data_IF_860091382649
#
_entry.id   IF_860091382649
#
_cell.length_a   1.000
_cell.length_b   1.000
_cell.length_c   1.000
_cell.angle_alpha   90.00
_cell.angle_beta   90.00
_cell.angle_gamma   90.00
#
_symmetry.space_group_name_H-M   'P 1'
#
loop_
_entity.id
_entity.type
_entity.pdbx_description
1 polymer ?
#
# COMPACT_ATOMS: atom_id res chain seq x y z
N UNK A 1 10.55 0.27 -17.12
CA UNK A 1 9.36 0.28 -15.78
C UNK A 1 8.04 1.22 -16.07
N UNK A 2 7.10 0.28 -15.60
CA UNK A 2 5.66 0.75 -15.92
C UNK A 2 5.41 2.16 -15.56
N UNK A 3 4.81 3.13 -16.26
CA UNK A 3 4.01 4.15 -15.83
C UNK A 3 3.09 4.34 -16.07
N UNK A 4 2.21 5.14 -15.11
CA UNK A 4 1.10 5.91 -15.03
C UNK A 4 0.40 7.62 -14.80
N UNK A 5 -0.18 8.29 -15.40
CA UNK A 5 -0.82 9.53 -14.85
C UNK A 5 -1.32 9.80 -13.72
N UNK A 6 -0.93 10.02 -12.71
CA UNK A 6 -1.36 10.26 -11.31
C UNK A 6 -2.37 10.90 -11.04
N UNK A 7 -3.60 10.88 -10.34
CA UNK A 7 -4.77 11.47 -10.09
C UNK A 7 -4.52 13.04 -8.71
N UNK A 8 -3.38 13.40 -9.56
CA UNK A 8 -3.17 14.70 -8.48
C UNK A 8 -4.80 15.37 -7.80
N UNK A 9 -5.63 15.88 -8.05
CA UNK A 9 -6.66 15.84 -8.01
C UNK A 9 -7.27 15.42 -6.62
N UNK A 10 -7.09 14.38 -6.48
CA UNK A 10 -7.56 13.63 -5.40
C UNK A 10 -6.93 14.08 -3.98
N UNK A 11 -5.91 15.28 -4.32
CA UNK A 11 -5.18 14.96 -3.06
C UNK A 11 -5.40 16.54 -2.30
N UNK A 12 -5.54 16.28 -0.73
CA UNK A 12 -5.73 17.75 -0.15
C UNK A 12 -4.23 18.52 -0.50
N UNK A 13 -4.95 19.97 -0.24
CA UNK A 13 -4.00 20.93 -0.68
C UNK A 13 -2.20 21.01 -0.37
N UNK A 14 -2.66 20.26 0.87
CA UNK A 14 -1.03 19.84 1.81
C UNK A 14 -0.44 19.09 1.26
N UNK A 15 -1.13 18.28 0.86
CA UNK A 15 -0.50 17.10 0.04
C UNK A 15 -0.01 17.80 -1.55
N UNK A 16 -0.74 18.26 -2.15
CA UNK A 16 -0.49 18.81 -3.48
C UNK A 16 0.83 19.55 -3.51
N UNK A 17 0.75 20.29 -2.23
CA UNK A 17 1.83 21.29 -1.87
C UNK A 17 3.63 20.66 -1.53
N UNK A 18 2.95 19.66 -1.11
CA UNK A 18 4.60 18.61 -0.43
C UNK A 18 5.16 17.63 -2.23
N UNK A 19 3.76 17.07 -2.33
CA UNK A 19 3.99 16.28 -3.61
C UNK A 19 5.86 16.48 -4.26
N UNK A 20 5.88 17.57 -4.95
CA UNK A 20 6.70 18.08 -5.38
C UNK A 20 8.21 17.39 -5.24
N UNK A 21 7.95 18.29 -3.76
CA UNK A 21 9.36 17.55 -3.00
C UNK A 21 9.66 16.58 -2.45
N UNK A 22 9.05 15.50 -3.07
CA UNK A 22 9.69 14.55 -2.72
C UNK A 22 10.00 13.57 -3.64
N UNK A 23 10.57 13.80 -4.68
CA UNK A 23 10.89 14.07 -6.43
C UNK A 23 12.47 13.00 -5.80
N UNK A 24 12.67 13.17 -4.81
CA UNK A 24 14.44 12.69 -4.86
C UNK A 24 14.54 11.46 -3.76
N UNK A 25 13.05 11.22 -3.23
CA UNK A 25 13.47 9.87 -2.25
C UNK A 25 13.38 8.73 -3.18
N UNK A 26 12.72 8.90 -4.84
CA UNK A 26 13.16 7.72 -5.70
C UNK A 26 14.51 7.18 -5.53
N UNK A 27 15.39 8.21 -5.67
CA UNK A 27 16.83 8.08 -5.46
C UNK A 27 17.01 6.87 -4.26
N UNK A 28 16.80 7.45 -3.55
CA UNK A 28 17.27 6.68 -2.31
C UNK A 28 16.55 5.39 -2.22
N UNK A 29 15.39 4.49 -3.22
CA UNK A 29 15.09 3.27 -3.55
C UNK A 29 13.49 3.30 -2.70
N UNK A 30 13.45 4.72 -2.13
CA UNK A 30 11.89 4.57 -1.29
C UNK A 30 10.40 4.62 -2.37
N UNK A 31 9.61 3.86 -2.14
CA UNK A 31 8.30 3.06 -2.56
C UNK A 31 7.22 3.89 -2.18
N UNK A 32 6.36 4.25 -2.43
CA UNK A 32 5.04 5.17 -1.50
C UNK A 32 4.12 3.48 -1.92
N UNK A 33 3.45 3.25 -0.55
CA UNK A 33 2.72 2.10 -0.21
C UNK A 33 1.09 2.73 0.46
N UNK A 34 0.68 1.89 0.92
CA UNK A 34 -0.69 2.29 1.74
C UNK A 34 -1.86 3.24 0.89
N UNK A 35 -2.90 3.98 1.16
CA UNK A 35 -4.30 3.89 0.72
C UNK A 35 -3.72 5.29 -0.14
N UNK A 36 -2.89 6.42 -0.13
CA UNK A 36 -2.30 7.50 -0.99
C UNK A 36 -1.74 6.97 -2.35
N UNK A 37 -1.28 5.65 -2.11
CA UNK A 37 -0.33 4.93 -3.68
C UNK A 37 -1.34 4.16 -3.96
N UNK A 38 -1.98 4.21 -3.88
CA UNK A 38 -3.63 3.01 -4.32
C UNK A 38 -4.19 4.32 -4.76
N UNK A 39 -4.79 5.26 -4.32
CA UNK A 39 -5.57 6.36 -4.52
C UNK A 39 -4.65 7.28 -5.76
N UNK A 40 -3.22 7.29 -5.93
CA UNK A 40 -2.68 8.36 -6.60
C UNK A 40 -3.20 7.43 -8.05
N UNK A 41 -3.32 6.06 -8.20
CA UNK A 41 -3.24 4.68 -9.54
C UNK A 41 -4.74 5.19 -10.01
N UNK A 42 -5.53 5.23 -8.89
CA UNK A 42 -7.35 4.83 -9.10
C UNK A 42 -7.99 5.85 -9.18
N UNK A 43 -7.71 6.61 -8.65
CA UNK A 43 -8.66 8.54 -8.38
C UNK A 43 -10.05 8.09 -7.37
N UNK A 44 -10.16 6.65 -6.71
CA UNK A 44 -10.98 6.39 -6.19
C UNK A 44 -11.75 7.06 -4.87
N UNK A 45 -10.59 7.51 -4.41
CA UNK A 45 -10.93 8.31 -2.81
C UNK A 45 -9.78 9.10 -2.25
N UNK A 46 -10.07 9.69 -1.52
CA UNK A 46 -8.72 10.45 -0.96
C UNK A 46 -8.31 9.82 0.33
N UNK A 47 -6.88 10.37 -0.02
CA UNK A 47 -5.82 9.70 1.51
C UNK A 47 -5.05 11.03 1.93
N UNK A 48 -4.81 10.73 2.69
CA UNK A 48 -4.37 12.04 3.66
C UNK A 48 -2.83 11.43 4.12
N UNK A 49 -2.40 10.42 4.46
CA UNK A 49 -1.09 10.20 4.68
C UNK A 49 0.13 9.49 3.76
N UNK A 50 1.34 9.79 3.91
CA UNK A 50 2.31 9.06 3.13
C UNK A 50 3.46 8.11 3.17
N UNK A 51 2.78 6.91 2.97
CA UNK A 51 3.73 5.86 3.50
C UNK A 51 5.30 5.82 2.84
N UNK A 52 6.03 6.11 3.21
CA UNK A 52 7.33 5.25 2.13
C UNK A 52 7.60 3.91 3.10
N UNK A 53 8.28 3.14 2.14
CA UNK A 53 8.64 1.88 1.98
C UNK A 53 9.65 1.72 2.20
N UNK A 54 11.52 1.17 2.43
CA UNK A 54 12.83 1.08 2.11
C UNK A 54 13.04 -0.52 2.61
N UNK A 55 13.76 -1.09 1.88
CA UNK A 55 14.72 -2.22 1.62
C UNK A 55 15.75 -2.35 2.76
N UNK A 56 16.40 -1.18 2.54
CA UNK A 56 17.40 -1.03 3.29
C UNK A 56 17.11 -0.49 4.10
N UNK A 57 18.17 -0.24 5.61
CA UNK A 57 17.75 0.71 6.79
C UNK A 57 17.77 2.11 6.62
N UNK A 58 17.78 2.53 7.47
CA UNK A 58 17.09 4.17 7.08
C UNK A 58 17.98 4.84 7.68
N UNK A 59 18.99 5.43 6.56
CA UNK A 59 19.46 6.75 6.92
C UNK A 59 18.96 7.93 6.88
N UNK A 60 18.79 8.34 8.12
CA UNK A 60 18.30 9.96 8.88
C UNK A 60 18.83 10.85 7.90
N UNK A 61 20.03 10.82 7.69
CA UNK A 61 21.08 12.16 6.99
C UNK A 61 20.26 11.92 5.69
N UNK A 62 20.81 10.73 5.02
CA UNK A 62 20.52 11.10 3.32
C UNK A 62 19.10 11.13 3.36
N UNK A 63 18.13 10.85 4.14
CA UNK A 63 16.45 11.47 4.06
C UNK A 63 16.24 12.52 4.37
N UNK A 64 16.79 13.37 4.82
CA UNK A 64 16.97 14.96 5.22
C UNK A 64 17.65 15.44 4.19
N UNK A 65 18.43 15.19 3.31
CA UNK A 65 19.17 15.75 2.30
C UNK A 65 18.40 15.48 1.29
N UNK A 66 17.85 14.70 1.28
CA UNK A 66 16.86 14.30 -0.23
C UNK A 66 15.24 14.97 -0.04
N UNK A 67 15.03 15.05 1.28
CA UNK A 67 13.54 16.08 1.03
C UNK A 67 13.97 17.36 2.88
N UNK A 68 14.87 18.19 2.07
CA UNK A 68 15.30 19.32 2.58
C UNK A 68 13.95 19.68 4.05
N UNK A 69 12.43 20.09 3.20
CA UNK A 69 11.71 20.41 3.95
C UNK A 69 11.53 20.00 5.41
N UNK A 70 12.04 18.93 5.38
CA UNK A 70 12.15 18.16 7.24
C UNK A 70 13.18 18.89 8.40
N UNK A 71 14.05 20.05 7.79
CA UNK A 71 14.16 20.94 8.63
C UNK A 71 13.84 21.79 8.89
N UNK A 72 12.74 21.76 8.15
CA UNK A 72 11.77 23.31 8.22
C UNK A 72 11.26 23.22 9.84
N UNK A 73 11.45 23.48 10.71
CA UNK A 73 11.14 23.54 12.28
C UNK A 73 9.77 24.01 12.65
N UNK A 74 9.22 25.31 11.79
CA UNK A 74 8.06 25.74 12.12
C UNK A 74 6.99 25.32 10.96
N UNK A 75 7.12 24.18 10.35
CA UNK A 75 6.10 23.29 9.68
C UNK A 75 6.25 21.84 9.65
N UNK A 76 7.45 21.51 10.53
CA UNK A 76 7.36 19.86 10.95
C UNK A 76 7.54 19.72 12.15
N UNK A 77 6.75 18.57 12.22
CA UNK A 77 6.36 17.85 14.13
C UNK A 77 7.37 16.60 13.63
N UNK A 78 8.41 16.24 14.55
CA UNK A 78 8.82 14.74 14.39
C UNK A 78 7.84 13.91 15.16
N UNK A 79 6.86 12.96 14.78
CA UNK A 79 6.00 12.23 15.90
C UNK A 79 5.98 10.93 16.34
N UNK A 80 6.93 10.58 15.25
CA UNK A 80 8.33 9.15 15.74
C UNK A 80 10.10 9.19 15.41
N UNK A 81 10.74 9.03 16.25
CA UNK A 81 12.09 8.73 15.58
C UNK A 81 12.73 7.30 16.44
N UNK A 82 12.48 6.57 15.33
CA UNK A 82 13.05 5.18 15.89
C UNK A 82 14.16 4.62 14.77
N UNK A 83 15.46 4.01 14.90
CA UNK A 83 16.11 3.48 14.16
C UNK A 83 15.85 3.07 12.65
N UNK A 84 14.42 2.09 12.44
CA UNK A 84 13.80 2.45 10.68
C UNK A 84 12.75 2.69 11.13
N UNK A 85 11.77 3.83 11.94
CA UNK A 85 11.33 4.34 11.12
C UNK A 85 10.84 5.76 11.57
N UNK A 86 10.99 6.59 10.99
CA UNK A 86 10.40 8.41 10.87
C UNK A 86 9.04 8.28 10.57
N UNK A 87 8.60 9.60 11.68
CA UNK A 87 7.38 9.86 11.27
C UNK A 87 6.73 11.23 11.34
N UNK A 88 6.60 12.04 10.71
CA UNK A 88 6.46 13.18 10.60
C UNK A 88 5.55 14.41 10.17
N UNK A 89 5.05 15.12 11.52
CA UNK A 89 3.42 15.91 10.55
C UNK A 89 4.25 17.14 10.22
N UNK A 90 3.91 17.39 8.44
CA UNK A 90 3.94 18.68 7.62
C UNK A 90 2.98 19.45 7.49
N UNK A 91 3.03 20.81 8.42
CA UNK A 91 1.63 21.59 8.18
C UNK A 91 1.95 22.56 6.98
N UNK A 92 1.10 23.39 6.41
CA UNK A 92 1.11 24.05 5.04
C UNK A 92 1.89 25.16 5.96
N UNK A 93 2.72 26.33 4.81
CA UNK A 93 2.60 27.36 5.68
C UNK A 93 1.83 28.35 6.15
N UNK A 94 0.41 28.34 4.90
CA UNK A 94 -1.03 28.81 4.95
C UNK A 94 -1.98 27.79 6.07
N UNK A 95 -1.98 28.37 7.23
CA UNK A 95 -2.69 27.64 8.76
C UNK A 95 -3.66 26.83 8.40
N UNK A 96 -4.91 27.46 7.20
CA UNK A 96 -5.99 26.90 7.07
C UNK A 96 -5.47 25.99 5.68
N UNK A 97 -4.50 25.47 5.32
CA UNK A 97 -4.83 24.40 4.23
C UNK A 97 -4.21 22.94 4.83
N UNK A 98 -4.14 22.70 6.25
CA UNK A 98 -3.94 21.59 6.98
C UNK A 98 -2.81 20.96 7.45
N UNK A 99 -2.38 19.98 8.02
CA UNK A 99 -1.43 19.25 7.91
C UNK A 99 -1.18 17.68 7.18
N UNK A 100 -0.20 17.00 6.59
CA UNK A 100 0.02 15.40 6.69
C UNK A 100 1.04 14.84 7.21
N UNK A 101 0.46 13.94 7.62
CA UNK A 101 1.48 12.52 8.23
C UNK A 101 2.51 12.10 6.94
N UNK A 102 3.58 11.85 7.31
CA UNK A 102 4.68 10.96 6.44
C UNK A 102 5.49 10.25 6.98
N UNK A 103 4.96 8.78 6.97
CA UNK A 103 6.34 7.94 7.30
C UNK A 103 7.15 7.37 6.63
N UNK A 104 7.78 7.05 7.14
CA UNK A 104 9.23 6.35 6.38
C UNK A 104 9.79 5.25 7.18
N UNK A 105 9.70 4.03 6.43
CA UNK A 105 10.10 2.75 7.15
C UNK A 105 10.66 1.90 6.24
N UNK A 106 11.98 1.83 7.29
CA UNK A 106 13.45 1.05 6.68
C UNK A 106 13.13 -0.36 7.34
N UNK A 107 14.34 -0.90 6.53
CA UNK A 107 14.31 -2.47 6.38
C UNK A 107 13.27 -3.20 5.98
N UNK A 108 12.82 -3.30 5.28
CA UNK A 108 11.03 -3.79 5.08
C UNK A 108 11.88 -5.20 4.04
N UNK A 109 11.67 -6.41 5.10
CA UNK A 109 11.96 -7.16 4.11
C UNK A 109 11.13 -8.88 3.28
N UNK A 110 10.07 -7.85 3.06
CA UNK A 110 8.65 -8.59 2.75
C UNK A 110 9.12 -8.87 1.20
N UNK A 111 10.02 -7.88 0.27
CA UNK A 111 10.14 -7.76 -0.96
C UNK A 111 8.94 -6.79 -1.75
N UNK A 112 8.86 -7.72 -2.95
CA UNK A 112 8.18 -7.53 -3.96
C UNK A 112 7.59 -8.13 -4.46
N UNK A 113 5.75 -8.44 -4.84
CA UNK A 113 5.91 -9.51 -6.20
C UNK A 113 5.81 -8.68 -7.76
N UNK A 114 4.88 -7.27 -7.60
CA UNK A 114 4.76 -6.74 -8.56
C UNK A 114 6.24 -5.74 -8.48
N UNK A 115 6.21 -5.30 -9.93
CA UNK A 115 7.22 -4.03 -10.19
C UNK A 115 6.77 -2.83 -9.63
N UNK A 116 7.36 -2.09 -9.04
CA UNK A 116 6.86 -0.56 -8.58
C UNK A 116 6.87 0.28 -10.08
N UNK A 117 5.48 1.22 -10.19
CA UNK A 117 5.52 2.00 -11.35
C UNK A 117 5.60 3.30 -11.04
N UNK A 118 6.35 4.14 -11.84
CA UNK A 118 6.72 5.46 -11.93
C UNK A 118 5.95 6.25 -12.48
N UNK A 119 5.52 7.54 -11.95
CA UNK A 119 4.54 8.36 -12.00
C UNK A 119 5.11 9.12 -12.96
N UNK A 120 4.59 9.60 -14.53
CA UNK A 120 4.37 10.22 -15.93
C UNK A 120 5.69 11.37 -15.32
N UNK A 121 4.93 12.30 -14.27
CA UNK A 121 5.78 13.56 -13.52
C UNK A 121 6.80 13.15 -13.24
N UNK A 122 7.61 11.48 -12.83
CA UNK A 122 8.76 11.26 -12.61
C UNK A 122 8.77 11.83 -10.70
N UNK A 123 7.72 12.29 -9.84
CA UNK A 123 8.26 11.99 -8.65
C UNK A 123 7.69 11.21 -8.16
N UNK A 124 7.47 9.97 -8.07
CA UNK A 124 7.24 9.11 -6.59
C UNK A 124 7.27 7.81 -8.02
N UNK A 125 8.12 7.09 -6.93
CA UNK A 125 8.21 5.56 -7.30
C UNK A 125 6.77 4.46 -6.16
N UNK A 126 5.87 4.28 -7.16
CA UNK A 126 4.43 3.52 -6.03
C UNK A 126 4.49 2.07 -6.43
N UNK A 127 4.45 1.44 -5.18
CA UNK A 127 4.16 0.04 -5.43
C UNK A 127 2.70 -0.35 -6.23
N UNK A 128 3.07 -1.86 -6.83
CA UNK A 128 1.90 -2.07 -7.40
C UNK A 128 0.96 -2.71 -6.87
N UNK A 129 -0.19 -2.15 -7.69
CA UNK A 129 -1.85 -2.76 -7.12
C UNK A 129 -1.90 -4.13 -6.43
N UNK A 130 -1.30 -5.46 -6.74
CA UNK A 130 -1.29 -6.39 -6.63
C UNK A 130 -0.36 -6.31 -5.06
N UNK A 131 0.59 -5.91 -4.80
CA UNK A 131 1.31 -5.38 -3.70
C UNK A 131 0.85 -4.80 -2.82
N UNK A 132 0.09 -3.31 -3.29
CA UNK A 132 -0.56 -2.88 -2.03
C UNK A 132 -1.91 -3.82 -1.45
N UNK A 133 -2.75 -4.43 -2.41
CA UNK A 133 -3.91 -5.10 -2.80
C UNK A 133 -3.38 -6.38 -1.33
N UNK A 134 -2.31 -6.98 -1.49
CA UNK A 134 -1.33 -7.58 -0.58
C UNK A 134 -1.15 -7.58 1.00
N UNK A 135 -0.71 -6.10 1.02
CA UNK A 135 -0.40 -5.33 2.79
C UNK A 135 -1.89 -5.10 3.14
N UNK A 136 -2.83 -4.73 2.57
CA UNK A 136 -4.40 -4.55 2.48
C UNK A 136 -4.90 -5.90 3.06
N UNK A 137 -4.85 -6.57 2.79
CA UNK A 137 -5.62 -8.52 3.07
C UNK A 137 -4.75 -8.46 4.36
N UNK A 138 -3.59 -7.94 4.42
CA UNK A 138 -2.84 -8.08 6.39
C UNK A 138 -3.13 -7.54 7.27
N UNK A 139 -3.44 -5.89 7.22
CA UNK A 139 -3.81 -5.39 7.56
C UNK A 139 -5.34 -5.23 8.18
N UNK A 140 -6.50 -5.56 7.56
CA UNK A 140 -7.26 -5.95 7.45
C UNK A 140 -7.89 -7.16 8.91
N UNK A 141 -6.83 -7.99 8.86
CA UNK A 141 -6.87 -8.80 9.96
C UNK A 141 -5.97 -8.27 11.34
N UNK A 142 -5.64 -7.10 11.31
CA UNK A 142 -4.86 -6.77 12.69
C UNK A 142 -5.54 -5.03 13.24
N UNK A 143 -6.51 -4.72 11.95
CA UNK A 143 -7.45 -3.19 12.37
C UNK A 143 -8.63 -3.36 11.00
N UNK A 144 -9.24 -3.63 11.56
CA UNK A 144 -10.04 -3.46 10.32
C UNK A 144 -10.24 -2.01 10.40
N UNK A 145 -10.73 -1.26 9.11
CA UNK A 145 -11.10 0.12 8.78
C UNK A 145 -11.71 -0.09 7.32
N UNK A 146 -12.68 0.86 7.33
CA UNK A 146 -13.51 0.43 5.93
C UNK A 146 -13.02 1.41 4.83
N UNK A 147 -11.71 2.54 5.21
CA UNK A 147 -11.23 3.01 3.59
C UNK A 147 -10.10 1.33 3.40
N UNK A 148 -9.82 0.38 4.19
CA UNK A 148 -8.99 -0.27 3.91
C UNK A 148 -9.77 -1.52 2.78
N UNK A 149 -11.17 -2.02 3.27
CA UNK A 149 -12.19 -2.01 2.91
C UNK A 149 -12.43 -1.70 1.35
N UNK A 150 -13.10 -0.47 0.96
CA UNK A 150 -13.23 -0.02 0.03
C UNK A 150 -12.31 0.45 -0.72
N UNK A 151 -10.49 0.28 -0.45
CA UNK A 151 -9.31 -0.02 -1.42
C UNK A 151 -9.61 -1.43 -2.44
N UNK A 152 -9.75 -2.29 -1.23
CA UNK A 152 -9.86 -3.78 -1.92
C UNK A 152 -10.90 -3.71 -2.89
N UNK A 153 -12.03 -3.32 -2.09
CA UNK A 153 -12.95 -3.17 -3.29
C UNK A 153 -13.05 -2.57 -4.78
N UNK A 154 -12.03 -1.15 -4.51
CA UNK A 154 -11.64 -0.50 -5.71
C UNK A 154 -10.73 -1.89 -6.71
N UNK A 155 -9.95 -2.47 -5.76
CA UNK A 155 -8.98 -3.01 -6.60
C UNK A 155 -9.39 -4.25 -7.29
N UNK A 156 -10.42 -4.85 -6.50
CA UNK A 156 -10.90 -6.19 -7.51
C UNK A 156 -12.15 -5.69 -8.78
N UNK A 157 -12.79 -4.55 -8.54
CA UNK A 157 -13.08 -4.46 -9.53
C UNK A 157 -12.50 -3.29 -10.67
N UNK A 158 -11.13 -3.27 -10.09
CA UNK A 158 -9.62 -2.86 -11.46
C UNK A 158 -9.73 -4.25 -12.04
N UNK A 159 -9.64 -5.24 -11.93
CA UNK A 159 -9.35 -6.86 -12.36
C UNK A 159 -8.51 -6.76 -11.43
N UNK A 160 -8.00 -6.61 -10.82
CA UNK A 160 -6.83 -7.62 -9.36
C UNK A 160 -7.46 -8.92 -8.87
N UNK A 161 -7.05 -9.35 -9.16
CA UNK A 161 -7.36 -11.02 -8.13
C UNK A 161 -6.99 -11.28 -6.84
N UNK A 162 -8.60 -11.45 -6.13
CA UNK A 162 -8.28 -12.11 -4.60
C UNK A 162 -7.39 -12.75 -4.44
N UNK A 163 -7.07 -14.01 -5.10
CA UNK A 163 -6.60 -15.23 -5.03
C UNK A 163 -5.35 -15.23 -5.16
N UNK A 164 -4.67 -14.25 -6.49
CA UNK A 164 -3.49 -13.89 -6.36
C UNK A 164 -2.82 -12.48 -5.44
N UNK A 165 -3.87 -11.88 -5.08
CA UNK A 165 -3.67 -11.31 -3.82
C UNK A 165 -3.27 -12.03 -2.40
N UNK A 166 -4.02 -12.77 -1.93
CA UNK A 166 -4.00 -14.31 -1.22
C UNK A 166 -2.79 -14.72 -1.04
N UNK A 167 -2.46 -15.28 -2.50
CA UNK A 167 -0.80 -15.94 -2.94
C UNK A 167 0.05 -14.72 -2.29
N UNK A 168 0.21 -13.28 -3.06
CA UNK A 168 1.40 -12.43 -2.72
C UNK A 168 1.26 -12.52 -1.22
N UNK A 169 0.32 -12.08 -0.28
CA UNK A 169 0.22 -11.48 0.83
C UNK A 169 0.84 -12.98 1.70
N UNK A 170 0.76 -14.19 1.40
CA UNK A 170 1.48 -15.36 1.83
C UNK A 170 2.80 -15.68 1.72
N UNK A 171 3.45 -15.10 0.34
CA UNK A 171 4.81 -14.57 0.49
C UNK A 171 5.11 -13.54 0.87
N UNK A 172 4.49 -12.72 1.47
CA UNK A 172 5.61 -11.60 1.75
C UNK A 172 5.57 -11.54 3.37
N UNK A 173 4.44 -12.34 4.05
CA UNK A 173 4.17 -12.55 5.54
C UNK A 173 4.40 -13.90 6.06
N UNK A 174 4.31 -14.99 5.01
CA UNK A 174 5.39 -16.39 5.53
C UNK A 174 4.49 -16.60 6.76
N UNK A 175 4.25 -17.85 7.51
CA UNK A 175 3.31 -17.95 8.76
C UNK A 175 2.59 -17.02 9.45
N UNK A 176 2.96 -15.44 9.17
CA UNK A 176 2.58 -14.41 9.86
C UNK A 176 0.71 -13.95 9.47
N UNK A 177 0.60 -14.96 7.92
CA UNK A 177 -0.24 -14.37 7.38
C UNK A 177 -1.14 -15.58 7.26
N UNK A 178 -2.63 -15.78 7.26
CA UNK A 178 -3.24 -16.54 7.18
C UNK A 178 -4.54 -16.08 6.01
N UNK A 179 -4.65 -16.60 4.74
CA UNK A 179 -5.27 -16.41 3.36
C UNK A 179 -6.75 -16.93 4.22
N UNK A 180 -7.37 -17.09 5.25
CA UNK A 180 -8.56 -17.82 6.03
C UNK A 180 -8.97 -16.93 6.45
N UNK A 181 -8.10 -16.21 7.60
CA UNK A 181 -8.09 -15.23 8.32
C UNK A 181 -8.70 -14.04 7.45
N UNK A 182 -7.66 -13.54 6.65
CA UNK A 182 -8.27 -12.45 5.52
C UNK A 182 -9.79 -13.13 5.13
N UNK A 183 -9.68 -14.17 3.96
CA UNK A 183 -11.18 -14.49 3.50
C UNK A 183 -12.32 -13.89 4.80
N UNK A 184 -12.21 -14.69 6.01
CA UNK A 184 -13.02 -14.14 7.02
C UNK A 184 -13.29 -12.71 7.59
N UNK A 185 -12.23 -12.16 7.75
CA UNK A 185 -12.29 -10.61 8.02
C UNK A 185 -13.30 -9.88 6.55
N UNK A 186 -12.98 -10.21 5.48
CA UNK A 186 -13.63 -9.71 4.20
C UNK A 186 -15.03 -10.33 4.34
N UNK A 187 -15.30 -11.18 5.47
CA UNK A 187 -17.07 -11.68 5.44
C UNK A 187 -17.67 -11.19 6.56
N UNK A 188 -16.94 -10.62 7.51
CA UNK A 188 -17.41 -9.53 8.73
C UNK A 188 -16.96 -8.64 8.99
N UNK A 189 -18.03 -7.39 8.57
CA UNK A 189 -18.16 -6.27 8.59
C UNK A 189 -18.98 -5.30 9.32
N UNK A 190 -19.82 -5.78 10.37
CA UNK A 190 -20.40 -5.18 11.00
C UNK A 190 -19.95 -3.72 11.97
N UNK A 191 -18.79 -4.30 12.36
CA UNK A 191 -17.92 -3.23 13.75
C UNK A 191 -17.57 -2.06 12.77
N UNK A 192 -17.23 -1.94 11.47
CA UNK A 192 -16.68 -0.78 10.65
C UNK A 192 -17.58 0.43 10.99
N UNK A 193 -16.81 1.13 11.09
CA UNK A 193 -17.67 3.00 10.74
C UNK A 193 -16.44 3.86 10.49
N UNK A 194 -16.91 4.60 9.02
CA UNK A 194 -18.74 3.97 9.24
C UNK A 194 -19.30 2.88 7.84
N UNK A 195 -20.19 2.31 8.36
CA UNK A 195 -20.80 0.68 7.77
C UNK A 195 -20.21 1.34 6.26
N UNK A 196 -20.17 -0.27 5.13
CA UNK A 196 -19.99 -0.46 4.09
C UNK A 196 -21.49 -0.03 2.88
N UNK A 197 -21.55 0.13 2.02
CA UNK A 197 -22.96 0.14 1.57
C UNK A 197 -23.16 -1.21 1.47
N UNK A 198 -24.55 -1.27 1.43
CA UNK A 198 -25.30 -2.83 0.95
C UNK A 198 -24.82 -3.01 -0.38
N UNK A 199 -24.09 -2.49 -1.51
CA UNK A 199 -23.84 -3.13 -2.82
C UNK A 199 -22.58 -3.60 -2.24
N UNK A 200 -21.58 -2.91 -1.92
CA UNK A 200 -20.19 -3.51 -1.58
C UNK A 200 -20.17 -4.96 -0.79
N UNK A 201 -20.87 -4.43 0.35
CA UNK A 201 -21.21 -6.11 1.37
C UNK A 201 -21.57 -7.19 0.36
N UNK A 202 -22.73 -6.33 -0.74
CA UNK A 202 -22.85 -7.93 -1.26
C UNK A 202 -21.75 -8.30 -2.32
N UNK A 203 -21.02 -7.34 -2.81
CA UNK A 203 -20.33 -7.72 -3.94
C UNK A 203 -19.05 -8.11 -3.37
N UNK A 204 -18.77 -7.87 -2.04
CA UNK A 204 -17.60 -8.19 -1.97
C UNK A 204 -17.96 -10.04 -0.87
N UNK A 205 -19.44 -10.65 -0.39
CA UNK A 205 -19.63 -11.81 -0.31
C UNK A 205 -19.33 -12.57 -1.02
N UNK A 206 -19.86 -12.00 -2.89
CA UNK A 206 -19.64 -13.02 -3.87
C UNK A 206 -18.17 -13.48 -3.96
N UNK A 207 -17.54 -12.40 -4.10
CA UNK A 207 -15.97 -12.29 -4.12
C UNK A 207 -14.89 -13.09 -3.51
N UNK A 208 -15.88 -13.13 -1.44
CA UNK A 208 -15.46 -14.28 -1.22
C UNK A 208 -15.55 -15.64 -1.17
N UNK A 209 -17.07 -15.61 -1.71
CA UNK A 209 -17.44 -17.17 -2.00
C UNK A 209 -16.63 -17.74 -2.98
N UNK A 210 -16.66 -17.05 -4.10
CA UNK A 210 -15.87 -17.16 -5.29
C UNK A 210 -14.71 -17.79 -5.03
N UNK A 211 -13.59 -16.93 -4.22
CA UNK A 211 -12.21 -17.41 -4.09
C UNK A 211 -12.29 -18.76 -3.17
N UNK A 212 -13.23 -19.00 -2.17
CA UNK A 212 -13.49 -20.28 -1.31
C UNK A 212 -13.72 -21.19 -2.11
N UNK A 213 -14.66 -21.39 -2.97
CA UNK A 213 -15.16 -22.05 -4.29
C UNK A 213 -13.26 -22.64 -5.11
N UNK A 214 -12.51 -21.77 -5.66
CA UNK A 214 -11.56 -21.91 -6.55
C UNK A 214 -10.38 -22.35 -5.46
N UNK A 215 -10.18 -21.94 -4.16
CA UNK A 215 -9.03 -22.72 -3.13
C UNK A 215 -9.45 -23.68 -2.87
N UNK A 216 -10.69 -24.27 -2.73
CA UNK A 216 -11.32 -25.53 -1.99
C UNK A 216 -11.00 -26.67 -3.35
N UNK A 217 -11.17 -26.15 -4.59
CA UNK A 217 -11.10 -27.05 -6.12
C UNK A 217 -8.91 -27.31 -6.06
N UNK A 218 -8.75 -26.31 -5.65
CA UNK A 218 -7.18 -26.57 -6.05
C UNK A 218 -6.03 -26.71 -4.86
N UNK A 219 -7.50 -26.70 -3.49
CA UNK A 219 -6.81 -28.15 -2.15
C UNK A 219 -6.59 -29.24 -2.63
N UNK A 220 -7.24 -30.02 -3.52
CA UNK A 220 -6.85 -31.34 -4.01
C UNK A 220 -5.80 -31.81 -4.56
N UNK A 221 -5.08 -30.66 -4.99
CA UNK A 221 -3.93 -30.61 -5.82
C UNK A 221 -2.78 -29.85 -4.75
N UNK A 222 -1.73 -30.28 -4.45
CA UNK A 222 -0.17 -29.60 -3.46
C UNK A 222 -0.51 -28.16 -4.43
N UNK A 223 0.08 -27.29 -3.14
CA UNK A 223 -0.13 -26.01 -3.57
C UNK A 223 0.21 -25.17 -5.00
N UNK A 224 -0.15 -25.21 -5.55
CA UNK A 224 0.18 -24.76 -7.32
C UNK A 224 0.54 -23.00 -7.06
N UNK A 225 0.33 -22.23 -6.46
CA UNK A 225 0.94 -20.86 -5.87
C UNK A 225 1.79 -20.75 -5.34
N UNK A 226 2.46 -21.63 -4.32
CA UNK A 226 4.07 -21.24 -4.40
C UNK A 226 4.89 -22.10 -5.57
N UNK A 227 4.16 -22.82 -5.99
CA UNK A 227 5.13 -23.37 -6.98
C UNK A 227 5.22 -22.48 -8.63
N UNK A 228 4.40 -22.01 -8.84
CA UNK A 228 4.48 -20.97 -10.11
C UNK A 228 5.76 -19.69 -9.94
N UNK A 229 4.99 -19.18 -8.69
CA UNK A 229 5.96 -17.89 -8.26
C UNK A 229 7.72 -18.30 -8.05
N UNK A 230 7.78 -19.49 -7.56
CA UNK A 230 9.26 -20.30 -7.14
C UNK A 230 10.21 -20.46 -8.44
N UNK A 231 9.00 -20.92 -9.88
CA UNK A 231 9.28 -21.35 -11.49
C UNK A 231 9.99 -19.95 -11.90
N UNK A 232 8.84 -18.87 -11.40
CA UNK A 232 9.32 -17.69 -12.34
C UNK A 232 10.63 -17.01 -11.44
N UNK A 233 11.20 -17.36 -10.02
CA UNK A 233 12.32 -16.39 -9.30
C UNK A 233 13.89 -17.81 -10.28
N UNK A 234 13.57 -18.66 -10.33
CA UNK A 234 14.32 -19.50 -10.90
C UNK A 234 15.37 -19.14 -12.28
N UNK A 235 14.49 -19.04 -13.09
CA UNK A 235 14.39 -18.55 -14.32
C UNK A 235 15.52 -17.46 -14.59
N UNK A 236 15.71 -16.29 -13.71
CA UNK A 236 16.85 -15.34 -13.54
C UNK A 236 17.99 -15.24 -13.08
N UNK A 237 18.24 -16.56 -12.72
CA UNK A 237 19.46 -16.69 -12.58
C UNK A 237 20.59 -17.51 -12.74
N UNK A 238 20.64 -17.52 -14.32
CA UNK A 238 21.02 -18.21 -15.33
C UNK A 238 22.23 -17.04 -16.63
#
# INVERSE_FOLDING_TARGET
>A
MIRFSPHLEILPEVQRWIYPRLQNLKKLGFVLYGGTALALQLGHRQSVDFDFFLHDPLDQKQLRDAFPLLEEANLVTQLQDLENTQTFEISHPEVDKGSVKISFFGTIDFGRIGEPRLTEDEVLLVASPLDIFATKLKVIIQRPSTKDYVDIIRLIKNDESLIEALGAASVFFGTDFSPMLSLRALSYYDDLLPPLSPSDSSFLKCQVSEALRSLSIKGLEKPALASAILSSKEVNNL
#
